data_IF_738355529636
#
_entry.id   IF_738355529636
#
_cell.length_a   1.000
_cell.length_b   1.000
_cell.length_c   1.000
_cell.angle_alpha   90.00
_cell.angle_beta   90.00
_cell.angle_gamma   90.00
#
_symmetry.space_group_name_H-M   'P 1'
#
loop_
_entity.id
_entity.type
_entity.pdbx_description
1 polymer ?
#
# COMPACT_ATOMS: atom_id res chain seq x y z
N UNK A 1 6.35 -5.62 -36.96
CA UNK A 1 7.00 -6.24 -36.05
C UNK A 1 8.06 -5.37 -34.79
N UNK A 2 7.70 -4.69 -34.23
CA UNK A 2 8.53 -3.98 -33.52
C UNK A 2 8.65 -4.53 -32.37
N UNK A 3 9.84 -5.26 -31.99
CA UNK A 3 10.51 -5.57 -30.95
C UNK A 3 10.22 -4.77 -29.80
N UNK A 4 9.85 -4.68 -28.65
CA UNK A 4 10.15 -3.99 -27.59
C UNK A 4 10.89 -4.98 -26.72
N UNK A 5 12.39 -4.45 -26.76
CA UNK A 5 13.31 -4.82 -25.90
C UNK A 5 12.81 -4.54 -24.38
N UNK A 6 13.01 -5.66 -23.09
CA UNK A 6 12.44 -5.61 -21.94
C UNK A 6 13.52 -4.19 -21.04
N UNK A 7 13.69 -3.72 -20.84
CA UNK A 7 14.14 -2.76 -20.22
C UNK A 7 15.10 -3.42 -19.15
N UNK A 8 16.04 -3.51 -19.08
CA UNK A 8 17.17 -4.09 -18.17
C UNK A 8 16.52 -4.07 -16.62
N UNK A 9 16.85 -4.61 -15.49
CA UNK A 9 15.61 -4.91 -14.67
C UNK A 9 17.10 -4.39 -13.76
N UNK A 10 17.71 -3.28 -13.62
CA UNK A 10 18.47 -2.58 -12.27
C UNK A 10 18.39 -3.33 -10.94
N UNK A 11 19.03 -3.92 -10.88
CA UNK A 11 19.34 -4.59 -9.45
C UNK A 11 19.31 -3.66 -8.36
N UNK A 12 18.40 -3.21 -7.74
CA UNK A 12 18.51 -2.26 -6.47
C UNK A 12 19.04 -3.17 -5.33
N UNK A 13 20.27 -2.63 -4.49
CA UNK A 13 20.01 -2.83 -2.83
C UNK A 13 18.68 -2.71 -2.35
N UNK A 14 19.03 -3.59 -0.68
CA UNK A 14 18.02 -3.17 0.34
C UNK A 14 18.07 -2.07 0.57
N UNK A 15 18.82 -1.32 0.64
CA UNK A 15 18.52 -0.07 1.34
C UNK A 15 18.19 1.38 0.15
N UNK A 16 18.77 0.88 -1.23
CA UNK A 16 17.90 1.34 -2.18
C UNK A 16 16.88 1.30 -2.33
N UNK A 17 16.06 0.08 -1.96
CA UNK A 17 14.46 -0.45 -2.17
C UNK A 17 13.68 0.53 -0.86
N UNK A 18 14.22 0.42 0.04
CA UNK A 18 13.82 1.27 1.34
C UNK A 18 13.57 2.74 0.86
N UNK A 19 14.72 3.34 0.26
CA UNK A 19 14.78 4.32 0.31
C UNK A 19 13.61 4.95 -0.97
N UNK A 20 13.56 4.19 -2.15
CA UNK A 20 12.32 4.18 -3.33
C UNK A 20 11.18 4.55 -2.37
N UNK A 21 10.64 3.58 -1.53
CA UNK A 21 9.71 3.09 -0.74
C UNK A 21 9.22 4.13 -0.12
N UNK A 22 10.44 4.75 0.81
CA UNK A 22 10.34 6.12 1.65
C UNK A 22 9.68 7.50 0.42
N UNK A 23 10.63 7.58 -0.04
CA UNK A 23 10.30 8.32 -1.72
C UNK A 23 8.78 8.50 -2.15
N UNK A 24 8.45 7.85 -2.29
CA UNK A 24 7.13 6.85 -2.94
C UNK A 24 6.00 7.53 -1.43
N UNK A 25 5.91 7.24 -0.30
CA UNK A 25 5.61 7.77 1.13
C UNK A 25 5.17 8.99 1.00
N UNK A 26 6.54 9.57 0.81
CA UNK A 26 6.46 11.45 1.57
C UNK A 26 5.63 11.85 0.07
N UNK A 27 5.93 11.24 -1.48
CA UNK A 27 4.84 11.59 -2.64
C UNK A 27 3.29 11.20 -1.97
N UNK A 28 3.14 10.09 -1.59
CA UNK A 28 1.89 9.85 -1.45
C UNK A 28 1.38 10.86 -0.16
N UNK A 29 1.91 11.19 0.44
CA UNK A 29 1.17 12.27 1.76
C UNK A 29 1.02 13.29 1.14
N UNK A 30 1.57 13.91 0.33
CA UNK A 30 1.49 15.12 -0.31
C UNK A 30 0.21 15.04 -1.93
N UNK A 31 -0.16 13.98 -2.07
CA UNK A 31 -0.48 13.74 -3.19
C UNK A 31 -2.29 14.11 -2.23
N UNK A 32 -2.63 14.71 -4.21
CA UNK A 32 -4.07 15.45 -4.25
C UNK A 32 -4.66 14.94 -5.61
N UNK A 33 -4.50 14.02 -6.19
CA UNK A 33 -4.94 13.63 -7.65
C UNK A 33 -6.24 13.17 -8.03
N UNK A 34 -6.86 13.01 -6.66
CA UNK A 34 -7.89 12.40 -6.53
C UNK A 34 -8.70 13.01 -5.18
N UNK A 35 -10.47 13.49 -5.45
CA UNK A 35 -10.63 13.83 -4.66
C UNK A 35 -10.80 12.92 -2.89
N UNK A 36 -10.28 11.88 -3.06
CA UNK A 36 -9.97 11.03 -1.67
C UNK A 36 -8.91 12.21 -0.54
N UNK A 37 -8.44 12.60 -1.19
CA UNK A 37 -7.40 13.51 -0.52
C UNK A 37 -8.34 14.11 0.45
N UNK A 38 -9.45 15.36 0.14
CA UNK A 38 -10.34 15.78 0.80
C UNK A 38 -10.33 15.52 2.17
N UNK A 39 -10.76 14.70 2.48
CA UNK A 39 -11.76 14.19 3.37
C UNK A 39 -10.45 13.05 4.08
N UNK A 40 -9.39 12.37 3.72
CA UNK A 40 -8.30 11.99 4.08
C UNK A 40 -7.90 12.52 5.64
N UNK A 41 -7.25 11.72 6.85
CA UNK A 41 -6.27 12.05 7.66
C UNK A 41 -5.01 11.44 7.91
N UNK A 42 -4.88 10.93 7.39
CA UNK A 42 -3.57 10.05 6.76
C UNK A 42 -3.82 9.11 5.81
N UNK A 43 -2.59 9.40 4.76
CA UNK A 43 -2.50 8.98 4.13
C UNK A 43 -2.22 7.32 4.67
N UNK A 44 -2.39 6.18 3.79
CA UNK A 44 -1.75 4.82 4.15
C UNK A 44 -0.59 4.13 3.09
N UNK A 45 0.53 4.51 2.68
CA UNK A 45 0.98 3.95 1.44
C UNK A 45 1.62 2.34 1.32
N UNK A 46 1.76 1.55 2.72
CA UNK A 46 1.82 0.57 2.84
C UNK A 46 2.62 -0.11 4.02
N UNK A 47 2.84 -1.35 4.28
CA UNK A 47 4.05 -1.39 5.78
C UNK A 47 4.32 -3.12 5.36
N UNK A 48 5.72 -3.39 6.09
CA UNK A 48 6.22 -4.86 6.03
C UNK A 48 7.46 -4.46 5.68
N UNK A 49 7.96 -5.73 5.30
CA UNK A 49 9.42 -6.16 4.14
C UNK A 49 9.76 -5.23 3.15
N UNK A 50 10.55 -4.05 2.78
CA UNK A 50 10.11 -3.41 1.75
C UNK A 50 11.39 -3.91 1.19
N UNK A 51 12.37 -5.17 1.42
CA UNK A 51 13.52 -5.19 0.42
C UNK A 51 13.40 -6.58 -0.28
N UNK A 52 12.86 -7.51 0.39
CA UNK A 52 12.25 -8.82 -0.58
C UNK A 52 11.22 -9.43 0.17
N UNK A 53 9.63 -9.14 -0.13
CA UNK A 53 8.64 -9.53 0.94
C UNK A 53 8.49 -11.01 0.09
N UNK A 54 8.52 -11.80 0.92
CA UNK A 54 8.02 -13.14 0.11
C UNK A 54 6.50 -13.16 -1.05
N UNK A 55 5.63 -12.66 -0.65
CA UNK A 55 4.41 -11.90 -0.33
C UNK A 55 4.10 -10.67 -0.64
N UNK A 56 2.87 -9.82 -1.31
CA UNK A 56 2.31 -8.99 -1.03
C UNK A 56 1.16 -9.35 -1.14
N UNK A 57 0.34 -8.67 -0.23
CA UNK A 57 -1.09 -8.07 -0.02
C UNK A 57 -1.48 -7.03 -0.68
N UNK A 58 -2.54 -6.87 -1.32
CA UNK A 58 -3.41 -5.62 -1.60
C UNK A 58 -4.92 -5.70 -1.73
N UNK A 59 -5.37 -4.96 -0.65
CA UNK A 59 -6.56 -4.41 -0.39
C UNK A 59 -7.28 -3.11 -1.21
N UNK A 60 -8.19 -2.83 -0.97
CA UNK A 60 -8.93 -1.67 -1.81
C UNK A 60 -8.67 -0.58 -1.40
N UNK A 61 -8.38 -0.18 0.04
CA UNK A 61 -8.48 0.90 0.58
C UNK A 61 -8.87 0.74 2.00
N UNK A 62 -8.01 1.94 2.74
CA UNK A 62 -8.04 2.27 4.31
C UNK A 62 -9.67 2.15 4.71
N UNK A 63 -9.70 1.38 5.79
CA UNK A 63 -10.77 1.84 6.61
C UNK A 63 -10.65 2.83 7.80
N UNK A 64 -10.92 3.49 9.07
CA UNK A 64 -11.55 4.51 9.79
C UNK A 64 -10.18 4.22 10.57
N UNK A 65 -9.78 3.09 11.34
CA UNK A 65 -8.80 3.04 12.05
C UNK A 65 -7.52 3.16 11.01
N UNK A 66 -7.29 2.83 10.30
CA UNK A 66 -6.26 3.16 8.89
C UNK A 66 -5.76 4.62 8.90
N UNK A 67 -7.00 5.10 8.81
CA UNK A 67 -6.88 7.00 8.12
C UNK A 67 -6.58 7.23 9.54
N UNK A 68 -6.64 6.79 10.66
CA UNK A 68 -6.47 7.91 11.89
C UNK A 68 -5.51 7.25 12.53
N UNK A 69 -4.45 6.07 12.04
CA UNK A 69 -2.91 6.28 12.29
C UNK A 69 -2.03 6.40 11.47
N UNK A 70 -2.67 5.98 10.47
CA UNK A 70 -1.33 5.95 9.15
C UNK A 70 -0.81 4.72 9.05
N UNK A 71 -1.60 3.47 9.39
CA UNK A 71 -1.19 2.41 9.28
C UNK A 71 -1.80 1.25 8.49
N UNK A 72 -1.16 0.48 7.67
CA UNK A 72 -1.92 -0.55 7.05
C UNK A 72 -2.79 -1.78 8.19
N UNK A 73 -4.12 -2.38 7.37
CA UNK A 73 -4.29 -3.45 7.83
C UNK A 73 -4.59 -3.44 9.55
N UNK A 74 -5.39 -2.22 10.07
CA UNK A 74 -5.42 -2.33 11.70
C UNK A 74 -6.62 -2.23 12.01
N UNK A 75 -7.30 -2.36 11.56
CA UNK A 75 -8.52 -2.97 11.98
C UNK A 75 -9.31 -4.31 12.06
N UNK A 76 -10.51 -4.37 12.24
CA UNK A 76 -10.89 -6.10 12.52
C UNK A 76 -10.70 -7.24 11.24
N UNK A 77 -10.77 -6.19 9.85
CA UNK A 77 -10.43 -6.92 8.44
C UNK A 77 -8.68 -7.04 8.74
N UNK A 78 -8.09 -6.07 9.09
CA UNK A 78 -6.27 -6.55 9.18
C UNK A 78 -5.98 -7.17 10.42
N UNK A 79 -6.91 -7.52 11.44
CA UNK A 79 -6.49 -8.74 12.59
C UNK A 79 -7.04 -9.90 12.06
N UNK A 80 -7.90 -10.19 11.43
CA UNK A 80 -7.84 -11.29 10.87
C UNK A 80 -6.75 -11.64 9.63
N UNK A 81 -6.54 -10.68 8.82
CA UNK A 81 -5.54 -11.11 8.15
C UNK A 81 -4.51 -11.01 8.66
N UNK A 82 -3.80 -10.78 9.80
CA UNK A 82 -2.88 -10.66 10.56
C UNK A 82 -2.95 -12.79 10.98
N UNK A 83 -3.78 -13.44 11.38
CA UNK A 83 -4.26 -14.68 11.51
C UNK A 83 -3.87 -15.26 10.35
N UNK A 84 -4.39 -15.03 9.10
CA UNK A 84 -4.15 -15.81 8.02
C UNK A 84 -2.47 -15.40 7.53
N UNK A 85 -1.93 -14.74 7.64
CA UNK A 85 -0.45 -14.96 7.41
C UNK A 85 0.44 -15.28 8.35
N UNK A 86 0.10 -15.20 9.31
CA UNK A 86 0.56 -16.26 10.72
C UNK A 86 -0.01 -17.92 10.19
N UNK A 87 -0.60 -18.50 9.94
CA UNK A 87 -1.18 -19.42 9.79
C UNK A 87 -0.53 -20.20 8.66
N UNK A 88 -0.04 -19.38 7.43
CA UNK A 88 0.81 -19.47 6.59
C UNK A 88 2.01 -19.77 6.80
N UNK A 89 2.43 -19.68 8.21
CA UNK A 89 4.21 -19.65 8.69
C UNK A 89 5.10 -18.26 7.93
N UNK A 90 3.89 -17.32 8.20
CA UNK A 90 4.74 -15.94 7.84
C UNK A 90 4.65 -14.82 9.14
N UNK A 91 5.39 -14.33 9.26
CA UNK A 91 5.07 -12.25 9.97
C UNK A 91 4.59 -11.50 9.50
N UNK A 92 4.04 -10.66 9.44
CA UNK A 92 3.94 -8.50 8.96
C UNK A 92 5.43 -8.66 8.34
N UNK A 93 6.45 -8.79 9.22
CA UNK A 93 7.94 -8.76 9.01
C UNK A 93 8.72 -9.28 7.49
N UNK A 94 8.22 -10.43 7.30
CA UNK A 94 8.32 -10.78 5.86
C UNK A 94 7.40 -10.91 4.78
N UNK A 95 6.46 -10.16 5.06
CA UNK A 95 5.53 -9.51 4.03
C UNK A 95 4.90 -8.25 3.99
N UNK A 96 4.53 -7.73 2.78
CA UNK A 96 4.27 -6.22 2.27
C UNK A 96 2.88 -6.33 2.27
N UNK A 97 2.48 -5.12 2.82
CA UNK A 97 0.64 -5.25 3.18
C UNK A 97 0.33 -3.43 2.66
N UNK A 98 -0.91 -3.33 1.07
CA UNK A 98 -1.08 -2.88 0.44
C UNK A 98 -2.01 -1.97 0.54
N UNK A 99 -2.72 -1.19 0.10
CA UNK A 99 -4.23 -0.95 -0.55
C UNK A 99 -3.98 -0.17 -2.05
N UNK A 100 -5.07 -0.76 -3.20
CA UNK A 100 -4.81 0.06 -4.29
C UNK A 100 -5.12 1.63 -4.32
N UNK A 101 -5.78 2.11 -3.28
CA UNK A 101 -6.11 3.73 -3.11
C UNK A 101 -5.30 4.07 -1.37
N UNK A 102 -4.38 4.53 -1.44
CA UNK A 102 -3.86 5.36 -0.54
C UNK A 102 -4.25 6.03 0.62
N UNK A 103 -5.88 6.35 0.27
CA UNK A 103 -6.53 7.65 1.46
C UNK A 103 -8.01 6.48 1.13
N UNK A 104 -8.63 6.82 2.78
CA UNK A 104 -9.66 6.46 3.11
C UNK A 104 -11.11 7.02 2.11
N UNK A 105 -11.47 6.18 1.19
CA UNK A 105 -13.19 6.75 0.87
C UNK A 105 -13.97 7.17 2.16
N UNK A 106 -15.08 8.64 1.44
CA UNK A 106 -15.68 8.69 2.88
C UNK A 106 -16.90 7.63 2.99
N UNK A 107 -17.20 7.56 4.30
CA UNK A 107 -18.18 6.49 4.65
C UNK A 107 -17.49 4.67 4.60
N UNK A 108 -16.03 4.88 4.34
CA UNK A 108 -15.96 3.82 4.00
C UNK A 108 -16.43 2.81 2.68
N UNK A 109 -17.28 4.02 1.95
CA UNK A 109 -17.73 3.20 0.35
C UNK A 109 -16.36 2.12 0.08
N UNK A 110 -17.17 2.31 -1.36
CA UNK A 110 -15.79 1.10 -2.53
C UNK A 110 -15.30 2.39 -3.44
N UNK A 111 -13.66 2.33 -3.36
CA UNK A 111 -13.17 3.65 -4.28
C UNK A 111 -13.69 3.61 -5.78
N UNK A 112 -13.76 4.72 -6.39
CA UNK A 112 -14.42 4.69 -7.93
C UNK A 112 -13.14 4.08 -8.66
N UNK A 113 -13.67 3.45 -9.69
CA UNK A 113 -12.77 3.51 -10.92
C UNK A 113 -11.56 3.87 -11.40
N UNK A 114 -12.13 5.15 -11.35
CA UNK A 114 -10.90 6.78 -11.39
C UNK A 114 -10.00 6.64 -10.04
N UNK A 115 -10.79 6.54 -9.14
CA UNK A 115 -9.64 6.78 -7.78
C UNK A 115 -8.85 5.67 -7.72
N UNK A 116 -9.30 4.67 -8.12
CA UNK A 116 -8.51 3.22 -8.08
C UNK A 116 -7.12 3.67 -9.38
N UNK A 117 -7.59 3.72 -10.62
CA UNK A 117 -6.87 4.21 -11.70
C UNK A 117 -5.43 5.55 -11.40
N UNK A 118 -6.67 6.71 -10.69
CA UNK A 118 -5.62 7.61 -10.17
C UNK A 118 -4.69 7.73 -9.14
N UNK A 119 -4.72 6.70 -8.13
CA UNK A 119 -3.81 6.04 -7.17
C UNK A 119 -2.73 5.35 -7.79
#
# INVERSE_FOLDING_TARGET
MTSTTPAASVSRTPEQRRQALDEIAARIETCEACDLYKQRNRCVPGQGNPCAPDVMFIGEAPGADEDREGLAFIGAAGQFLTKMIEAMGYTRDDVFIANICKCRPPNNRTPTADEMRVC
#
